data_IF_432255509372
#
_entry.id   IF_432255509372
#
_cell.length_a   1.000
_cell.length_b   1.000
_cell.length_c   1.000
_cell.angle_alpha   90.00
_cell.angle_beta   90.00
_cell.angle_gamma   90.00
#
_symmetry.space_group_name_H-M   'P 1'
#
loop_
_entity.id
_entity.type
_entity.pdbx_description
1 polymer ?
#
# COMPACT_ATOMS: atom_id res chain seq x y z
N UNK A 1 -17.20 -9.77 16.46
CA UNK A 1 -15.95 -9.01 16.39
C UNK A 1 -16.11 -7.80 15.83
N UNK A 2 -15.98 -7.73 14.70
CA UNK A 2 -15.87 -6.93 13.26
C UNK A 2 -17.30 -6.34 13.16
N UNK A 3 -18.13 -5.67 13.88
CA UNK A 3 -19.61 -5.47 13.73
C UNK A 3 -19.47 -4.24 13.01
N UNK A 4 -18.76 -3.15 13.18
CA UNK A 4 -18.64 -1.99 12.53
C UNK A 4 -18.57 -2.30 10.69
N UNK A 5 -18.13 -3.49 10.98
CA UNK A 5 -17.86 -4.02 9.03
C UNK A 5 -19.37 -4.01 8.35
N UNK A 6 -20.12 -4.67 9.26
CA UNK A 6 -21.14 -4.90 8.75
C UNK A 6 -22.59 -3.40 8.71
N UNK A 7 -21.63 -2.25 8.98
CA UNK A 7 -22.54 -1.35 9.40
C UNK A 7 -22.81 -0.15 7.90
N UNK A 8 -22.85 0.55 7.66
CA UNK A 8 -22.71 2.25 7.29
C UNK A 8 -22.03 3.11 7.19
N UNK A 9 -21.36 3.97 6.31
CA UNK A 9 -20.54 5.54 6.60
C UNK A 9 -21.96 6.27 6.33
N UNK A 10 -21.89 7.36 7.58
CA UNK A 10 -23.07 8.13 7.69
C UNK A 10 -22.36 9.77 7.71
N UNK A 11 -22.51 10.16 6.19
CA UNK A 11 -21.95 11.87 5.98
C UNK A 11 -20.49 11.69 6.09
N UNK A 12 -19.40 10.91 5.88
CA UNK A 12 -18.10 10.71 5.85
C UNK A 12 -17.88 11.15 7.28
N UNK A 13 -18.89 10.91 8.44
CA UNK A 13 -18.44 11.35 9.95
C UNK A 13 -17.87 10.35 10.84
N UNK A 14 -19.67 9.40 10.79
CA UNK A 14 -19.48 8.17 11.76
C UNK A 14 -19.85 6.64 10.73
N UNK A 15 -19.69 5.96 11.28
CA UNK A 15 -19.96 4.03 11.11
C UNK A 15 -21.49 4.41 12.31
N UNK A 16 -22.92 3.78 11.01
CA UNK A 16 -23.80 3.38 11.57
C UNK A 16 -23.75 2.11 11.48
N UNK A 17 -23.89 1.51 13.13
CA UNK A 17 -23.79 0.07 13.04
C UNK A 17 -24.56 -0.50 13.45
N UNK A 18 -25.27 -0.69 12.50
CA UNK A 18 -27.03 -0.92 12.16
C UNK A 18 -26.82 -2.91 11.39
N UNK A 19 -25.97 -3.25 11.46
CA UNK A 19 -26.26 -4.86 10.76
C UNK A 19 -26.67 -4.86 9.16
N UNK A 20 -26.43 -4.14 8.49
CA UNK A 20 -26.47 -4.00 7.11
C UNK A 20 -25.80 -5.30 6.42
N UNK A 21 -25.46 -5.72 6.85
CA UNK A 21 -24.36 -6.77 6.77
C UNK A 21 -23.34 -6.54 5.71
N UNK A 22 -22.71 -7.38 5.28
CA UNK A 22 -21.68 -7.58 3.95
C UNK A 22 -21.87 -8.19 3.23
N UNK A 23 -21.47 -8.13 1.71
CA UNK A 23 -21.62 -8.56 0.49
C UNK A 23 -20.57 -9.82 0.81
N UNK A 24 -21.46 -10.99 0.36
CA UNK A 24 -20.88 -12.12 0.21
C UNK A 24 -20.95 -13.02 -0.96
N UNK A 25 -20.39 -13.26 -2.29
CA UNK A 25 -20.59 -13.54 -3.26
C UNK A 25 -19.85 -15.15 -3.47
N UNK A 26 -20.43 -15.94 -4.13
CA UNK A 26 -19.79 -17.31 -4.82
C UNK A 26 -19.53 -17.25 -5.94
N UNK A 27 -18.83 -17.68 -6.94
CA UNK A 27 -18.44 -18.10 -8.37
C UNK A 27 -17.85 -19.00 -8.39
N UNK A 28 -18.28 -19.33 -9.67
CA UNK A 28 -17.61 -21.24 -10.50
C UNK A 28 -16.51 -20.29 -11.13
N UNK A 29 -15.46 -20.56 -11.77
CA UNK A 29 -14.43 -20.25 -12.32
C UNK A 29 -14.05 -21.59 -13.05
N UNK A 30 -14.67 -21.52 -14.50
CA UNK A 30 -14.31 -22.54 -15.60
C UNK A 30 -12.64 -22.95 -15.97
N UNK A 31 -11.90 -23.01 -14.93
CA UNK A 31 -9.96 -22.76 -15.21
C UNK A 31 -9.65 -23.60 -14.15
N UNK A 32 -8.12 -23.83 -14.60
CA UNK A 32 -7.84 -24.47 -13.31
C UNK A 32 -6.91 -23.44 -12.61
N UNK A 33 -6.84 -22.96 -11.22
CA UNK A 33 -5.89 -22.22 -10.25
C UNK A 33 -4.59 -22.09 -11.07
N UNK A 34 -3.71 -23.21 -11.27
CA UNK A 34 -2.46 -22.85 -11.79
C UNK A 34 -2.54 -22.04 -13.00
N UNK A 35 -3.59 -22.02 -14.14
CA UNK A 35 -3.32 -21.17 -15.18
C UNK A 35 -3.51 -19.71 -15.24
N UNK A 36 -4.14 -19.51 -14.04
CA UNK A 36 -4.38 -17.78 -13.60
C UNK A 36 -2.89 -17.32 -12.96
N UNK A 37 -2.50 -18.20 -11.87
CA UNK A 37 -1.22 -17.68 -11.02
C UNK A 37 -0.04 -17.67 -12.20
N UNK A 38 0.02 -18.61 -12.85
CA UNK A 38 1.07 -18.61 -14.16
C UNK A 38 1.24 -17.21 -15.12
N UNK A 39 -0.12 -16.73 -15.57
CA UNK A 39 -0.18 -15.99 -16.23
C UNK A 39 -1.41 -14.67 -16.01
N UNK A 40 -0.74 -14.35 -14.36
CA UNK A 40 -1.39 -13.16 -14.10
C UNK A 40 -2.22 -11.79 -14.94
N UNK A 41 -3.41 -11.45 -15.07
CA UNK A 41 -4.14 -10.74 -15.90
C UNK A 41 -5.00 -9.79 -14.68
N UNK A 42 -4.60 -8.39 -14.77
CA UNK A 42 -5.36 -7.56 -13.92
C UNK A 42 -6.83 -7.97 -14.36
N UNK A 43 -7.18 -7.72 -15.09
CA UNK A 43 -8.67 -7.61 -15.58
C UNK A 43 -9.88 -8.95 -15.77
N UNK A 44 -8.59 -10.56 -15.00
CA UNK A 44 -9.11 -10.88 -14.68
C UNK A 44 -9.33 -11.22 -13.27
N UNK A 45 -7.97 -11.12 -12.70
CA UNK A 45 -7.80 -11.06 -11.08
C UNK A 45 -9.07 -9.89 -10.60
N UNK A 46 -9.44 -9.07 -11.24
CA UNK A 46 -10.65 -8.09 -10.84
C UNK A 46 -12.08 -8.55 -10.63
N UNK A 47 -12.03 -9.63 -11.36
CA UNK A 47 -13.46 -10.54 -11.39
C UNK A 47 -13.69 -11.58 -10.16
N UNK A 48 -12.80 -11.48 -9.20
CA UNK A 48 -12.40 -11.96 -8.28
C UNK A 48 -12.49 -11.16 -7.37
N UNK A 49 -13.00 -10.33 -7.44
CA UNK A 49 -13.90 -9.03 -6.42
C UNK A 49 -15.56 -9.18 -6.14
N UNK A 50 -15.89 -9.05 -5.16
CA UNK A 50 -17.53 -8.85 -5.37
C UNK A 50 -17.80 -7.60 -5.72
N UNK A 51 -17.01 -6.32 -5.26
CA UNK A 51 -17.02 -5.02 -6.16
C UNK A 51 -16.20 -4.83 -6.63
N UNK A 52 -16.55 -3.41 -7.48
CA UNK A 52 -15.19 -3.11 -8.15
C UNK A 52 -14.09 -1.96 -7.65
N UNK A 53 -13.13 -2.28 -7.13
CA UNK A 53 -12.05 -1.88 -6.20
C UNK A 53 -11.76 -0.39 -5.89
N UNK A 54 -12.31 0.03 -7.58
CA UNK A 54 -12.31 1.78 -7.65
C UNK A 54 -13.63 2.26 -7.93
N UNK A 55 -14.81 1.55 -8.15
CA UNK A 55 -15.88 2.12 -8.03
C UNK A 55 -16.09 2.92 -7.10
N UNK A 56 -16.69 4.01 -7.85
CA UNK A 56 -17.20 5.81 -6.47
C UNK A 56 -18.20 5.32 -6.23
N UNK A 57 -18.52 5.65 -4.89
CA UNK A 57 -19.88 5.82 -3.80
C UNK A 57 -20.24 4.26 -3.54
N UNK A 58 -19.44 3.59 -3.13
CA UNK A 58 -20.03 2.29 -2.78
C UNK A 58 -20.24 2.28 -1.29
N UNK A 59 -21.32 1.89 -0.90
CA UNK A 59 -21.28 2.05 0.25
C UNK A 59 -20.90 0.93 1.12
N UNK A 60 -20.88 0.04 0.52
CA UNK A 60 -20.05 -1.64 1.14
C UNK A 60 -18.77 -1.21 2.04
N UNK A 61 -18.68 -1.39 3.08
CA UNK A 61 -17.46 -1.51 3.98
C UNK A 61 -16.72 -2.70 4.16
N UNK A 62 -17.25 -3.49 3.76
CA UNK A 62 -16.41 -5.37 3.18
C UNK A 62 -17.30 -5.47 2.47
N UNK A 63 -16.73 -5.97 1.56
CA UNK A 63 -17.22 -7.58 0.60
C UNK A 63 -16.24 -8.60 0.31
N UNK A 64 -16.84 -9.79 0.08
CA UNK A 64 -15.99 -10.95 0.20
C UNK A 64 -16.08 -11.87 -0.88
N UNK A 65 -15.69 -12.46 -1.65
CA UNK A 65 -16.25 -13.51 -3.38
C UNK A 65 -14.90 -14.60 -3.05
N UNK A 66 -15.72 -15.71 -2.71
CA UNK A 66 -15.19 -17.07 -2.92
C UNK A 66 -15.31 -17.46 -4.43
N UNK A 67 -14.69 -17.82 -5.01
CA UNK A 67 -14.12 -18.11 -6.34
C UNK A 67 -13.48 -19.85 -6.05
N UNK A 68 -14.39 -20.81 -6.68
CA UNK A 68 -14.21 -21.88 -7.08
C UNK A 68 -13.56 -22.73 -8.32
N UNK A 69 -12.55 -22.88 -8.61
CA UNK A 69 -12.02 -24.20 -9.49
C UNK A 69 -12.60 -24.79 -10.21
N UNK A 70 -12.57 -25.68 -11.39
CA UNK A 70 -12.53 -26.73 -11.76
C UNK A 70 -11.86 -27.83 -10.88
N UNK A 71 -10.32 -27.64 -10.49
CA UNK A 71 -9.46 -28.26 -10.27
C UNK A 71 -9.81 -28.16 -9.07
N UNK A 72 -10.26 -27.57 -8.02
CA UNK A 72 -10.87 -27.67 -6.64
C UNK A 72 -9.73 -26.51 -6.02
N UNK A 73 -9.14 -25.82 -6.78
CA UNK A 73 -8.45 -24.51 -6.06
C UNK A 73 -9.40 -23.44 -5.43
N UNK A 74 -9.29 -22.55 -4.92
CA UNK A 74 -10.33 -21.71 -4.51
C UNK A 74 -9.29 -20.16 -4.44
N UNK A 75 -9.81 -19.45 -4.47
CA UNK A 75 -9.52 -17.38 -4.58
C UNK A 75 -10.40 -17.04 -3.75
N UNK A 76 -10.07 -16.23 -2.57
CA UNK A 76 -10.83 -15.42 -1.95
C UNK A 76 -10.34 -14.20 -2.51
N UNK A 77 -11.34 -13.24 -3.06
CA UNK A 77 -11.04 -11.64 -2.83
C UNK A 77 -11.76 -10.76 -1.65
N UNK A 78 -11.12 -9.80 -1.38
CA UNK A 78 -11.95 -9.17 0.08
C UNK A 78 -11.43 -7.60 -0.40
N UNK A 79 -12.70 -7.13 -0.52
CA UNK A 79 -12.52 -5.62 -0.42
C UNK A 79 -13.01 -4.87 0.80
N UNK A 80 -11.78 -3.82 1.57
CA UNK A 80 -12.34 -3.36 2.68
C UNK A 80 -12.17 -2.05 2.29
N UNK A 81 -12.77 -1.20 2.26
CA UNK A 81 -13.14 0.20 2.54
C UNK A 81 -11.88 0.61 3.06
N UNK A 82 -10.77 1.82 2.06
CA UNK A 82 -9.44 2.36 2.85
C UNK A 82 -10.51 3.49 3.27
N UNK A 83 -11.13 4.40 3.63
CA UNK A 83 -11.78 5.18 4.64
C UNK A 83 -11.72 4.87 5.85
N UNK A 84 -12.29 3.42 6.21
CA UNK A 84 -12.20 2.99 7.40
C UNK A 84 -11.13 2.01 8.05
N UNK A 85 -10.31 1.59 6.72
CA UNK A 85 -9.29 0.88 7.31
C UNK A 85 -7.89 0.66 6.89
N UNK A 86 -6.74 0.94 7.09
CA UNK A 86 -5.43 0.19 6.52
C UNK A 86 -5.04 -1.23 6.04
N UNK A 87 -4.32 -1.61 5.38
CA UNK A 87 -3.43 -2.94 5.57
C UNK A 87 -3.46 -3.24 6.21
N UNK A 88 -2.90 -3.26 7.45
CA UNK A 88 -2.92 -3.99 9.15
C UNK A 88 -4.69 -4.29 9.75
N UNK A 89 -5.05 -3.22 9.57
CA UNK A 89 -6.22 -3.56 9.64
C UNK A 89 -7.38 -5.13 8.91
N UNK A 90 -6.84 -4.38 7.52
CA UNK A 90 -7.51 -5.67 6.50
C UNK A 90 -6.65 -7.23 7.00
N UNK A 91 -5.70 -7.12 7.21
CA UNK A 91 -4.82 -8.67 7.70
C UNK A 91 -5.28 -9.04 8.70
N UNK A 92 -5.70 -7.81 9.84
CA UNK A 92 -6.58 -8.11 11.48
C UNK A 92 -7.30 -8.87 11.27
N UNK A 93 -8.41 -8.35 10.07
CA UNK A 93 -9.42 -8.97 9.85
C UNK A 93 -9.60 -10.47 9.32
N UNK A 94 -8.43 -10.47 8.01
CA UNK A 94 -8.63 -11.85 7.28
C UNK A 94 -7.96 -12.88 8.37
N UNK A 95 -7.30 -12.67 9.37
CA UNK A 95 -6.38 -13.48 10.27
C UNK A 95 -7.16 -13.88 11.47
N UNK A 96 -8.22 -13.14 12.03
CA UNK A 96 -8.99 -13.28 13.08
C UNK A 96 -10.48 -14.38 12.24
N UNK A 97 -10.95 -14.00 10.78
CA UNK A 97 -11.79 -14.53 10.38
C UNK A 97 -11.36 -16.14 9.91
N UNK A 98 -10.30 -16.32 9.46
CA UNK A 98 -9.39 -17.62 9.54
C UNK A 98 -9.09 -18.50 10.62
N UNK A 99 -8.94 -18.25 11.53
CA UNK A 99 -9.02 -18.29 13.10
C UNK A 99 -10.10 -19.04 13.22
N UNK A 100 -11.54 -18.27 13.34
CA UNK A 100 -12.65 -18.39 13.63
C UNK A 100 -13.63 -19.53 12.85
N UNK A 101 -12.95 -19.77 11.41
CA UNK A 101 -13.50 -20.86 10.59
C UNK A 101 -12.55 -21.94 11.26
N UNK A 102 -11.20 -21.78 11.68
CA UNK A 102 -10.96 -23.04 12.06
C UNK A 102 -10.93 -23.36 13.64
N UNK A 103 -12.16 -22.91 14.69
CA UNK A 103 -12.64 -23.35 15.82
C UNK A 103 -11.69 -22.72 16.69
N UNK A 104 -10.66 -21.87 16.41
CA UNK A 104 -9.94 -21.38 17.55
C UNK A 104 -10.52 -20.77 18.91
N UNK A 105 -10.28 -21.45 19.93
CA UNK A 105 -10.83 -20.27 21.57
C UNK A 105 -10.52 -19.18 21.55
N UNK A 106 -8.81 -19.31 21.28
CA UNK A 106 -8.60 -17.50 21.44
C UNK A 106 -7.96 -16.63 19.45
N UNK A 107 -9.35 -16.00 19.70
CA UNK A 107 -9.13 -14.84 18.76
C UNK A 107 -8.67 -13.44 19.29
N UNK A 108 -8.01 -12.81 18.72
CA UNK A 108 -6.90 -11.74 18.53
C UNK A 108 -8.50 -10.71 18.11
N UNK A 109 -8.82 -10.22 19.11
CA UNK A 109 -10.14 -9.10 18.93
C UNK A 109 -9.47 -7.47 18.53
N UNK A 110 -10.14 -6.93 17.36
CA UNK A 110 -10.14 -5.99 17.33
C UNK A 110 -10.39 -4.55 18.44
N UNK A 111 -9.83 -3.41 18.40
CA UNK A 111 -10.46 -2.60 19.35
C UNK A 111 -10.46 -1.34 18.27
N UNK A 112 -11.09 -0.29 18.91
CA UNK A 112 -11.87 0.89 17.83
C UNK A 112 -11.32 2.33 18.27
N UNK A 113 -10.33 2.29 19.15
CA UNK A 113 -9.92 3.23 20.24
C UNK A 113 -9.42 4.12 19.05
N UNK A 114 -8.87 4.42 17.78
CA UNK A 114 -7.80 4.89 17.20
C UNK A 114 -8.86 6.60 17.06
N UNK A 115 -9.72 6.74 17.32
CA UNK A 115 -10.28 7.95 17.38
C UNK A 115 -9.65 8.98 18.78
N UNK A 116 -9.61 7.97 19.84
CA UNK A 116 -9.28 8.44 20.94
C UNK A 116 -7.71 9.25 21.11
N UNK A 117 -7.10 8.49 20.33
CA UNK A 117 -5.85 8.91 19.99
C UNK A 117 -6.01 10.20 18.76
N UNK A 118 -6.61 9.92 17.58
CA UNK A 118 -6.26 10.52 16.61
C UNK A 118 -7.67 11.27 16.53
N UNK A 119 -8.20 12.11 17.63
CA UNK A 119 -9.13 12.65 17.44
C UNK A 119 -9.91 13.33 16.21
N UNK A 120 -11.36 13.20 15.40
CA UNK A 120 -11.71 13.82 14.30
C UNK A 120 -11.06 15.22 13.91
N UNK A 121 -11.01 16.19 13.13
CA UNK A 121 -10.71 17.50 12.94
C UNK A 121 -11.84 18.13 11.74
N UNK A 122 -12.16 19.18 12.09
CA UNK A 122 -12.81 19.66 11.02
C UNK A 122 -11.40 20.11 9.58
N UNK A 123 -11.98 19.26 8.94
CA UNK A 123 -11.29 19.71 7.38
C UNK A 123 -12.08 20.39 6.44
N UNK A 124 -12.97 20.82 6.50
CA UNK A 124 -13.57 22.16 5.07
C UNK A 124 -12.65 22.67 4.92
N UNK A 125 -11.89 23.56 5.19
CA UNK A 125 -10.70 24.10 4.79
C UNK A 125 -9.54 23.79 4.23
N UNK A 126 -10.05 22.17 3.83
CA UNK A 126 -8.65 21.52 3.33
C UNK A 126 -9.49 20.53 2.30
N UNK A 127 -9.59 20.86 1.01
CA UNK A 127 -10.55 20.90 -0.31
C UNK A 127 -10.09 19.37 -0.76
N UNK A 128 -10.31 18.68 0.01
CA UNK A 128 -9.43 17.23 0.01
C UNK A 128 -10.98 15.75 -0.53
N UNK A 129 -11.00 15.91 -1.97
CA UNK A 129 -11.96 14.57 -2.67
C UNK A 129 -11.75 13.15 -2.22
N UNK A 130 -12.52 12.13 -1.69
CA UNK A 130 -11.65 11.24 -1.65
C UNK A 130 -11.04 10.51 -3.00
N UNK A 131 -11.27 11.29 -4.34
CA UNK A 131 -10.89 10.92 -5.83
C UNK A 131 -9.62 11.59 -5.90
N UNK A 132 -8.95 12.56 -4.89
CA UNK A 132 -8.22 13.19 -5.33
C UNK A 132 -6.22 12.27 -6.08
N UNK A 133 -6.25 12.02 -6.50
CA UNK A 133 -4.77 11.62 -7.46
C UNK A 133 -5.56 10.89 -8.50
N UNK A 134 -6.80 10.09 -8.63
CA UNK A 134 -7.44 9.22 -9.16
C UNK A 134 -7.07 9.90 -10.73
N UNK A 135 -6.47 8.81 -11.57
CA UNK A 135 -6.11 9.17 -13.11
C UNK A 135 -7.57 8.62 -13.88
N UNK A 136 -7.84 9.93 -14.58
CA UNK A 136 -8.79 9.33 -15.85
C UNK A 136 -7.85 8.43 -16.78
N UNK A 137 -6.82 8.57 -16.80
CA UNK A 137 -5.46 8.15 -18.24
C UNK A 137 -5.47 6.60 -17.58
N UNK A 138 -5.73 5.61 -18.28
CA UNK A 138 -4.99 4.63 -19.22
C UNK A 138 -3.83 3.82 -17.48
N UNK A 139 -3.91 3.24 -16.64
CA UNK A 139 -3.24 2.63 -15.82
C UNK A 139 -3.21 1.29 -16.07
N UNK A 140 -1.78 0.58 -16.23
CA UNK A 140 -1.42 -0.79 -16.48
C UNK A 140 -0.58 -1.55 -14.47
N UNK A 141 -0.88 -2.12 -14.97
CA UNK A 141 0.14 -2.62 -13.69
C UNK A 141 0.86 -3.85 -14.12
N UNK A 142 2.07 -4.02 -14.19
CA UNK A 142 3.06 -4.63 -13.75
C UNK A 142 3.41 -4.91 -12.77
N UNK A 143 3.68 -6.47 -12.45
CA UNK A 143 4.56 -7.71 -11.72
C UNK A 143 6.01 -7.71 -11.90
N UNK A 144 6.64 -7.48 -10.76
CA UNK A 144 8.25 -7.43 -11.09
C UNK A 144 8.62 -8.47 -9.90
N UNK A 145 9.23 -9.21 -10.10
CA UNK A 145 9.65 -9.81 -9.12
C UNK A 145 11.17 -10.01 -8.63
N UNK A 146 11.82 -9.71 -7.54
CA UNK A 146 12.90 -9.84 -7.18
C UNK A 146 13.05 -10.72 -6.28
N UNK A 147 13.75 -11.90 -6.82
CA UNK A 147 14.09 -13.03 -6.05
C UNK A 147 15.20 -12.83 -5.27
N UNK A 148 15.50 -13.56 -4.48
CA UNK A 148 16.93 -13.56 -3.32
C UNK A 148 18.18 -13.06 -3.78
N UNK A 149 18.14 -13.72 -5.10
CA UNK A 149 19.50 -13.66 -5.60
C UNK A 149 19.47 -11.50 -6.00
N UNK A 150 18.78 -11.63 -7.23
CA UNK A 150 18.44 -10.25 -7.15
C UNK A 150 18.20 -9.00 -5.93
N UNK A 151 17.33 -9.19 -5.24
CA UNK A 151 17.29 -8.70 -4.05
C UNK A 151 18.96 -8.38 -3.22
N UNK A 152 19.60 -9.54 -3.21
CA UNK A 152 21.33 -9.71 -2.47
C UNK A 152 22.02 -8.62 -3.48
N UNK A 153 21.70 -8.43 -4.85
CA UNK A 153 22.34 -7.33 -5.84
C UNK A 153 21.89 -6.26 -5.55
N UNK A 154 20.88 -5.83 -5.65
CA UNK A 154 20.06 -4.56 -5.37
C UNK A 154 20.74 -3.89 -3.77
N UNK A 155 20.81 -4.95 -3.21
CA UNK A 155 21.16 -4.55 -1.35
C UNK A 155 22.77 -4.35 -1.48
N UNK A 156 23.08 -5.05 -2.18
CA UNK A 156 24.93 -4.23 -2.40
C UNK A 156 25.28 -3.33 -3.13
N UNK A 157 24.56 -3.04 -4.33
CA UNK A 157 24.51 -1.88 -5.12
C UNK A 157 24.05 -0.93 -4.24
N UNK A 158 23.39 -0.46 -3.76
CA UNK A 158 22.26 0.51 -2.67
C UNK A 158 23.37 0.82 -1.66
N UNK A 159 24.22 -0.09 -1.19
CA UNK A 159 25.33 -0.05 0.44
C UNK A 159 26.31 0.58 -0.88
N UNK A 160 26.34 -0.08 -1.92
CA UNK A 160 28.03 0.60 -2.64
C UNK A 160 28.01 1.59 -3.29
N UNK A 161 26.93 2.30 -4.06
CA UNK A 161 26.37 4.03 -3.62
C UNK A 161 26.05 4.93 -2.93
N UNK A 162 26.54 4.56 -1.69
CA UNK A 162 26.61 5.66 -0.51
C UNK A 162 27.54 5.46 -0.03
N UNK A 163 28.71 4.87 -0.25
CA UNK A 163 30.04 5.12 0.00
C UNK A 163 30.59 5.42 1.54
N UNK A 164 31.97 4.83 2.07
CA UNK A 164 32.51 4.43 3.23
C UNK A 164 31.84 5.63 4.28
N UNK A 165 31.67 6.67 3.97
CA UNK A 165 30.91 7.98 4.72
C UNK A 165 29.44 7.59 4.97
N UNK A 166 28.84 6.77 4.62
CA UNK A 166 26.78 6.86 4.79
C UNK A 166 26.72 6.62 5.62
N UNK A 167 25.62 6.58 6.32
CA UNK A 167 24.73 6.10 7.35
C UNK A 167 24.09 5.15 7.03
N UNK A 168 24.37 4.23 5.74
CA UNK A 168 23.19 3.61 5.09
C UNK A 168 23.93 2.32 4.83
N UNK A 169 24.52 1.40 5.70
CA UNK A 169 25.59 0.61 5.49
C UNK A 169 24.63 -1.09 4.87
N UNK A 170 23.61 -1.05 5.94
CA UNK A 170 22.81 -2.26 5.76
C UNK A 170 21.35 -1.60 5.14
N UNK A 171 20.96 -1.58 3.73
CA UNK A 171 19.51 -1.35 3.02
C UNK A 171 18.64 -2.94 3.11
N UNK A 172 17.11 -2.29 4.15
CA UNK A 172 16.47 -3.06 3.86
C UNK A 172 15.87 -3.81 2.36
N UNK A 173 15.12 -4.95 2.18
CA UNK A 173 14.74 -5.08 0.87
C UNK A 173 13.73 -4.12 0.71
N UNK A 174 13.10 -4.01 1.47
CA UNK A 174 12.13 -2.47 0.93
C UNK A 174 12.68 -1.38 0.58
N UNK A 175 13.47 -0.81 1.34
CA UNK A 175 14.15 0.04 0.74
C UNK A 175 15.46 -0.23 -0.31
N UNK A 176 15.85 -1.39 -0.81
CA UNK A 176 16.83 -1.40 -1.94
C UNK A 176 15.73 -1.54 -3.28
N UNK A 177 14.81 -2.43 -3.38
CA UNK A 177 13.61 -2.27 -3.95
C UNK A 177 13.29 -1.13 -4.63
N UNK A 178 12.71 -0.04 -3.26
CA UNK A 178 12.09 1.19 -3.51
C UNK A 178 12.89 2.23 -3.79
N UNK A 179 13.84 2.06 -3.36
CA UNK A 179 15.54 2.91 -4.34
C UNK A 179 15.62 2.79 -5.89
N UNK A 180 15.55 1.46 -6.52
CA UNK A 180 15.98 0.80 -7.67
C UNK A 180 14.61 1.42 -8.51
N UNK A 181 13.00 1.06 -7.71
CA UNK A 181 12.00 1.17 -8.73
C UNK A 181 11.96 3.21 -9.02
N UNK A 182 12.29 3.67 -7.54
CA UNK A 182 12.48 5.27 -7.71
C UNK A 182 12.92 5.99 -8.85
N UNK A 183 14.57 5.13 -9.15
CA UNK A 183 15.24 5.71 -10.04
C UNK A 183 14.40 5.64 -11.18
N UNK A 184 14.19 4.53 -11.59
CA UNK A 184 13.60 3.89 -12.65
C UNK A 184 12.26 4.85 -13.46
N UNK A 185 11.42 5.01 -12.59
CA UNK A 185 10.51 6.98 -12.64
C UNK A 185 11.24 7.77 -13.07
N UNK A 186 12.38 7.98 -12.24
CA UNK A 186 13.13 9.40 -12.20
C UNK A 186 13.56 9.68 -13.71
N UNK A 187 14.18 8.43 -14.02
CA UNK A 187 14.89 8.35 -15.51
C UNK A 187 13.62 8.05 -16.63
N UNK A 188 12.27 7.30 -16.53
CA UNK A 188 11.26 7.60 -17.49
C UNK A 188 10.82 9.27 -17.70
N UNK A 189 10.18 9.86 -16.28
CA UNK A 189 10.13 11.25 -16.15
C UNK A 189 11.30 12.01 -17.10
N UNK A 190 12.09 12.29 -16.81
CA UNK A 190 13.66 12.99 -17.13
C UNK A 190 13.33 12.87 -19.15
N UNK A 191 13.07 11.56 -19.35
CA UNK A 191 12.99 11.85 -21.04
C UNK A 191 11.94 12.34 -21.46
N UNK A 192 10.72 12.91 -20.98
CA UNK A 192 9.65 13.30 -21.19
C UNK A 192 9.98 15.11 -21.38
N UNK A 193 8.89 15.91 -22.10
CA UNK A 193 9.07 16.85 -22.97
C UNK A 193 8.85 17.72 -22.03
N UNK A 194 8.40 17.34 -20.44
CA UNK A 194 7.98 18.55 -19.25
C UNK A 194 8.76 17.78 -18.41
N UNK A 195 9.80 18.55 -18.37
CA UNK A 195 11.06 17.58 -16.84
C UNK A 195 10.59 18.12 -16.06
N UNK A 196 10.23 17.44 -14.83
CA UNK A 196 9.75 18.22 -13.78
C UNK A 196 11.32 18.77 -12.58
N UNK A 197 10.65 19.18 -12.21
CA UNK A 197 11.89 20.19 -11.31
C UNK A 197 12.33 19.15 -9.59
N UNK A 198 11.47 18.55 -9.51
CA UNK A 198 11.43 18.04 -8.30
C UNK A 198 10.49 16.47 -8.08
N UNK A 199 11.52 15.53 -7.80
CA UNK A 199 11.49 13.82 -7.44
C UNK A 199 10.87 13.59 -6.12
N UNK A 200 9.79 12.97 -6.07
CA UNK A 200 9.09 12.59 -4.50
C UNK A 200 8.93 11.46 -4.69
N UNK A 201 9.62 10.20 -3.30
CA UNK A 201 9.32 9.12 -3.05
C UNK A 201 8.55 9.74 -2.14
N UNK A 202 6.81 9.13 -1.48
CA UNK A 202 6.27 8.83 -0.80
C UNK A 202 5.87 7.62 -0.26
N UNK A 203 6.22 7.02 1.05
CA UNK A 203 5.71 5.87 1.61
C UNK A 203 4.96 6.09 2.65
N UNK A 204 4.36 5.15 2.81
CA UNK A 204 3.16 4.62 3.68
C UNK A 204 4.08 4.31 4.88
N UNK A 205 3.84 4.65 6.28
CA UNK A 205 4.24 4.57 7.27
C UNK A 205 3.55 4.11 8.71
N UNK A 206 3.40 2.92 9.07
CA UNK A 206 2.35 2.34 9.87
C UNK A 206 2.59 3.01 11.07
N UNK A 207 2.27 3.17 11.75
CA UNK A 207 2.33 4.56 13.15
C UNK A 207 2.20 3.42 14.30
N UNK A 208 1.55 2.13 14.51
CA UNK A 208 1.30 1.65 15.35
C UNK A 208 2.24 1.13 15.95
N UNK A 209 3.49 0.74 15.35
CA UNK A 209 4.62 0.17 16.24
C UNK A 209 5.93 1.62 16.32
N UNK A 210 5.62 2.50 16.17
CA UNK A 210 6.08 3.88 16.03
C UNK A 210 5.80 4.47 17.74
N UNK A 211 4.31 4.38 17.71
CA UNK A 211 4.02 5.27 19.23
C UNK A 211 4.66 4.86 20.35
N UNK A 212 4.23 5.44 21.00
CA UNK A 212 5.19 5.02 23.11
C UNK A 212 4.21 5.46 24.02
N UNK A 213 3.30 3.83 24.43
CA UNK A 213 4.18 2.64 23.75
C UNK A 213 3.46 2.12 22.28
N UNK A 214 4.10 1.06 22.34
CA UNK A 214 3.76 0.94 20.68
C UNK A 214 2.07 0.16 20.92
N UNK A 215 1.14 0.73 19.42
CA UNK A 215 -0.07 0.33 19.13
C UNK A 215 -0.15 -1.63 19.06
N UNK A 216 -1.07 -1.94 19.32
CA UNK A 216 -1.13 -3.52 18.79
C UNK A 216 -1.55 -3.23 17.48
N UNK A 217 -1.62 -4.32 16.50
CA UNK A 217 -2.06 -4.61 15.42
C UNK A 217 -3.64 -5.11 15.27
N UNK A 218 -4.81 -4.92 16.57
CA UNK A 218 -5.67 -5.06 16.43
C UNK A 218 -6.42 -3.59 17.07
N UNK A 219 -5.23 -2.90 16.22
CA UNK A 219 -6.20 -1.15 16.43
C UNK A 219 -6.59 -0.89 15.14
N UNK A 220 -7.89 -1.34 15.48
CA UNK A 220 -8.61 -0.95 13.80
C UNK A 220 -8.98 0.17 13.52
N UNK A 221 -8.24 0.52 12.24
CA UNK A 221 -8.52 1.80 11.37
C UNK A 221 -7.14 2.31 10.80
N UNK A 222 -7.61 3.49 9.89
CA UNK A 222 -6.15 4.18 9.36
C UNK A 222 -5.53 4.65 10.71
N UNK A 223 -4.47 3.76 10.53
CA UNK A 223 -3.04 4.77 11.17
C UNK A 223 -1.90 4.37 10.37
N UNK A 224 -1.79 5.27 9.73
CA UNK A 224 -0.41 5.58 9.04
C UNK A 224 -0.16 6.85 8.21
N UNK A 225 1.09 7.11 8.02
CA UNK A 225 1.15 8.29 7.95
C UNK A 225 2.06 8.55 6.46
N UNK A 226 2.20 9.48 5.36
CA UNK A 226 3.21 9.44 4.31
C UNK A 226 4.25 10.25 4.91
N UNK A 227 5.73 9.28 5.04
CA UNK A 227 7.11 10.01 4.45
C UNK A 227 7.29 10.48 3.19
N UNK A 228 8.07 12.03 2.99
CA UNK A 228 8.22 12.41 1.52
C UNK A 228 9.25 12.31 1.56
N UNK A 229 10.23 11.92 0.76
CA UNK A 229 11.75 12.14 0.45
C UNK A 229 11.79 12.53 -0.83
N UNK A 230 13.00 13.65 -0.80
CA UNK A 230 13.02 14.56 -2.00
C UNK A 230 14.42 14.80 -2.85
N UNK A 231 14.24 14.41 -3.87
CA UNK A 231 15.36 14.86 -4.85
C UNK A 231 15.08 16.58 -5.73
N UNK A 232 15.74 17.37 -5.95
CA UNK A 232 15.67 18.12 -7.01
C UNK A 232 16.58 17.88 -7.91
N UNK A 233 16.42 18.47 -9.12
CA UNK A 233 17.29 18.45 -10.26
C UNK A 233 18.02 19.60 -10.51
N UNK A 234 17.52 20.59 -10.41
CA UNK A 234 18.39 22.02 -10.09
C UNK A 234 20.10 22.21 -9.94
N UNK A 235 20.78 21.21 -9.38
CA UNK A 235 22.21 21.46 -9.06
C UNK A 235 23.14 20.43 -9.83
N UNK A 236 22.91 19.21 -9.92
CA UNK A 236 23.67 18.08 -10.55
C UNK A 236 23.19 17.16 -11.85
N UNK A 237 23.49 18.12 -12.92
CA UNK A 237 23.50 17.27 -14.04
C UNK A 237 24.67 16.76 -14.72
N UNK A 238 25.52 16.69 -14.21
CA UNK A 238 26.84 16.36 -14.25
C UNK A 238 27.08 15.00 -13.62
N UNK A 239 26.32 14.54 -12.83
CA UNK A 239 26.69 13.35 -11.94
C UNK A 239 25.84 12.44 -11.69
N UNK A 240 24.81 11.92 -12.76
CA UNK A 240 24.30 10.40 -12.88
C UNK A 240 23.14 11.15 -12.01
N UNK A 241 22.43 9.31 -11.74
CA UNK A 241 21.16 9.49 -10.75
C UNK A 241 21.41 9.80 -9.21
N UNK A 242 21.18 10.43 -8.58
CA UNK A 242 21.88 11.38 -7.11
C UNK A 242 21.37 9.43 -6.47
N UNK A 243 21.93 9.48 -5.25
CA UNK A 243 21.67 8.13 -4.20
C UNK A 243 20.72 8.74 -3.33
N UNK A 244 19.71 7.95 -3.83
CA UNK A 244 18.39 8.35 -3.02
C UNK A 244 17.96 7.46 -1.80
N UNK A 245 18.64 6.63 -1.74
CA UNK A 245 18.65 5.37 -0.27
C UNK A 245 18.42 6.23 0.64
N UNK A 246 19.69 7.56 1.40
CA UNK A 246 20.06 8.03 2.54
C UNK A 246 18.78 8.60 2.60
N UNK A 247 17.67 9.71 1.68
CA UNK A 247 16.79 10.33 1.46
C UNK A 247 15.89 9.63 2.02
N UNK A 248 15.46 8.59 1.27
CA UNK A 248 14.33 7.22 1.66
C UNK A 248 14.62 7.25 3.09
N UNK A 249 15.71 6.81 3.66
CA UNK A 249 16.17 6.41 4.92
C UNK A 249 15.77 7.16 6.13
N UNK A 250 16.15 8.72 5.67
CA UNK A 250 15.63 9.92 6.71
C UNK A 250 14.46 10.07 6.64
N UNK A 251 13.76 10.14 5.38
CA UNK A 251 12.24 10.42 5.50
C UNK A 251 11.73 9.77 6.38
N UNK A 252 11.43 8.68 6.23
CA UNK A 252 10.89 7.34 7.04
C UNK A 252 11.68 7.44 8.16
N UNK A 253 12.44 7.71 8.83
CA UNK A 253 12.72 7.77 9.75
C UNK A 253 12.38 9.07 10.80
N UNK A 254 12.09 10.16 10.33
CA UNK A 254 11.57 11.08 11.44
C UNK A 254 10.25 11.01 11.09
N UNK A 255 9.31 10.20 10.88
CA UNK A 255 7.87 9.90 11.46
C UNK A 255 8.68 8.83 12.63
N UNK A 256 8.35 9.48 13.68
CA UNK A 256 9.01 8.92 14.61
C UNK A 256 8.02 8.91 15.96
N UNK A 257 8.07 8.70 17.36
CA UNK A 257 7.28 9.27 18.48
C UNK A 257 7.16 10.39 18.69
N UNK A 258 7.82 11.43 18.35
CA UNK A 258 7.76 12.88 18.57
C UNK A 258 7.22 13.23 17.52
N UNK A 259 7.33 13.14 16.32
CA UNK A 259 6.12 13.38 15.59
C UNK A 259 5.16 12.95 15.48
N UNK A 260 4.57 11.57 16.17
CA UNK A 260 3.50 11.05 16.43
C UNK A 260 2.68 11.79 17.13
N UNK A 261 3.47 12.37 18.72
CA UNK A 261 3.31 13.78 19.71
C UNK A 261 3.04 14.95 18.87
N UNK A 262 3.82 15.21 18.21
CA UNK A 262 3.26 16.67 17.36
C UNK A 262 2.01 16.64 16.62
N UNK A 263 1.42 15.08 15.88
CA UNK A 263 0.32 15.19 15.14
C UNK A 263 -0.78 14.78 16.48
N UNK A 264 -0.83 14.30 16.66
CA UNK A 264 -1.69 14.14 18.07
C UNK A 264 -1.83 15.76 19.21
N UNK A 265 -0.90 16.92 19.33
CA UNK A 265 -1.30 17.83 19.79
C UNK A 265 -1.71 18.75 18.66
N UNK A 266 -2.10 18.49 18.20
CA UNK A 266 -2.91 19.57 17.12
C UNK A 266 -2.35 19.79 15.74
N UNK A 267 -0.38 19.34 15.01
CA UNK A 267 0.10 19.68 14.42
C UNK A 267 -0.62 19.36 12.81
N UNK A 268 -1.49 18.38 12.82
CA UNK A 268 -2.21 17.78 11.60
C UNK A 268 -2.25 18.38 11.15
N UNK A 269 -3.20 19.74 11.20
CA UNK A 269 -3.68 20.48 9.74
C UNK A 269 -2.01 21.17 9.24
N UNK A 270 -1.20 21.65 10.04
CA UNK A 270 -0.37 22.45 9.63
C UNK A 270 0.71 21.38 8.83
N UNK A 271 0.71 19.59 8.49
CA UNK A 271 1.30 18.86 7.98
C UNK A 271 0.65 18.68 6.80
N UNK A 272 -1.03 19.03 7.05
CA UNK A 272 -1.70 18.71 5.70
C UNK A 272 -1.72 19.65 4.87
N UNK A 273 -1.51 21.36 5.39
CA UNK A 273 -1.09 22.60 4.47
C UNK A 273 0.00 22.51 3.60
N UNK A 274 0.93 21.87 4.68
CA UNK A 274 2.24 21.94 3.51
C UNK A 274 1.86 20.70 2.36
N UNK A 275 1.73 19.80 2.86
CA UNK A 275 1.10 18.65 2.15
C UNK A 275 0.66 19.06 0.37
N UNK A 276 -0.62 20.09 1.10
CA UNK A 276 -1.32 21.05 -0.13
C UNK A 276 -0.71 21.35 -1.12
N UNK A 277 0.11 22.16 -0.30
CA UNK A 277 0.83 23.46 -0.97
C UNK A 277 1.69 22.97 -1.82
N UNK A 278 2.66 21.86 -1.30
CA UNK A 278 3.44 20.49 -2.47
C UNK A 278 2.64 20.44 -3.65
N UNK A 279 1.69 19.29 -3.27
CA UNK A 279 1.03 19.24 -4.67
C UNK A 279 0.16 20.36 -5.53
N UNK A 280 0.30 21.39 -5.14
CA UNK A 280 -0.14 22.42 -6.19
C UNK A 280 0.36 23.33 -6.69
N UNK A 281 1.95 22.98 -6.26
CA UNK A 281 3.16 23.53 -7.06
C UNK A 281 3.36 23.19 -8.51
N UNK A 282 2.84 22.00 -9.15
CA UNK A 282 2.78 20.95 -10.27
C UNK A 282 4.00 21.11 -11.11
N UNK A 283 5.14 21.12 -10.27
CA UNK A 283 7.07 20.71 -10.86
C UNK A 283 7.30 19.47 -9.94
N UNK A 284 6.19 18.82 -9.76
CA UNK A 284 6.79 17.45 -8.90
C UNK A 284 6.19 16.22 -9.76
N UNK A 285 7.44 15.32 -9.94
CA UNK A 285 7.09 14.14 -10.38
C UNK A 285 6.80 12.75 -8.63
N UNK A 286 5.75 12.47 -8.50
CA UNK A 286 5.63 11.49 -7.24
C UNK A 286 5.46 9.90 -7.81
N UNK A 287 6.65 9.40 -6.70
CA UNK A 287 6.56 7.59 -6.47
C UNK A 287 6.03 7.07 -5.24
N UNK A 288 4.85 6.97 -5.58
CA UNK A 288 3.95 6.26 -4.09
C UNK A 288 5.01 4.67 -3.81
N UNK A 289 4.74 4.27 -2.35
CA UNK A 289 4.94 3.33 -1.82
C UNK A 289 4.02 2.85 -0.86
N UNK A 290 4.09 1.61 -1.34
CA UNK A 290 3.02 0.52 -0.11
C UNK A 290 3.59 -0.73 0.52
N UNK A 291 3.99 -0.86 1.24
CA UNK A 291 4.56 -1.93 1.45
C UNK A 291 3.87 -3.09 2.27
N UNK A 292 3.63 -3.96 1.80
CA UNK A 292 3.15 -4.96 2.60
C UNK A 292 3.67 -6.26 3.08
N UNK A 293 4.94 -6.21 2.67
CA UNK A 293 5.64 -6.86 2.74
C UNK A 293 5.97 -7.79 4.31
N UNK A 294 6.11 -6.81 5.65
CA UNK A 294 5.47 -7.88 6.72
C UNK A 294 4.29 -7.95 6.97
N UNK A 295 3.08 -8.33 6.02
CA UNK A 295 1.77 -8.51 6.57
C UNK A 295 2.08 -10.23 6.28
N UNK A 296 1.66 -10.93 7.12
CA UNK A 296 1.70 -12.34 7.07
C UNK A 296 0.78 -12.79 6.70
N UNK A 297 0.00 -12.64 5.20
CA UNK A 297 -1.05 -12.95 4.55
C UNK A 297 -0.68 -14.49 3.55
N UNK A 298 0.48 -15.10 4.15
CA UNK A 298 0.85 -16.30 3.76
C UNK A 298 0.49 -17.41 4.56
N UNK A 299 0.36 -16.71 6.18
CA UNK A 299 0.25 -17.41 7.36
C UNK A 299 -1.17 -17.59 7.60
N UNK A 300 -2.20 -17.04 6.56
CA UNK A 300 -3.80 -17.16 6.96
C UNK A 300 -3.51 -18.41 6.52
N UNK A 301 -4.93 -19.54 7.37
CA UNK A 301 -5.17 -20.90 7.01
C UNK A 301 -6.48 -20.78 7.45
N UNK A 302 -8.02 -20.86 5.95
CA UNK A 302 -8.66 -21.28 6.68
C UNK A 302 -9.54 -22.58 7.11
N UNK A 303 -8.66 -23.57 7.52
CA UNK A 303 -9.15 -24.74 7.68
C UNK A 303 -8.44 -25.83 6.54
N UNK A 304 -8.42 -25.26 5.28
CA UNK A 304 -7.66 -26.08 4.41
C UNK A 304 -6.09 -25.74 3.95
N UNK A 305 -5.36 -25.40 4.57
CA UNK A 305 -3.94 -25.38 4.23
C UNK A 305 -3.64 -23.75 3.65
N UNK A 306 -2.19 -23.08 3.66
CA UNK A 306 -2.17 -21.53 3.14
C UNK A 306 -1.83 -21.17 1.74
N UNK A 307 -2.11 -19.73 1.48
CA UNK A 307 -2.36 -19.55 0.10
C UNK A 307 -0.98 -20.02 -0.26
N UNK A 308 -1.14 -20.35 -1.52
CA UNK A 308 -0.04 -20.55 -2.51
C UNK A 308 0.27 -19.25 -3.34
N UNK A 309 -0.45 -18.25 -3.22
CA UNK A 309 -0.09 -16.85 -4.21
C UNK A 309 -1.48 -15.81 -3.29
N UNK A 310 -0.50 -14.77 -3.22
CA UNK A 310 -1.64 -13.77 -2.76
C UNK A 310 -0.72 -12.40 -3.81
N UNK A 311 -2.24 -11.80 -4.35
CA UNK A 311 -2.14 -10.48 -5.15
C UNK A 311 -3.12 -9.63 -4.83
N UNK A 312 -2.77 -7.97 -5.61
CA UNK A 312 -3.77 -7.23 -5.33
C UNK A 312 -3.73 -6.69 -7.04
N UNK A 313 -5.03 -5.76 -6.88
CA UNK A 313 -5.86 -5.15 -8.50
C UNK A 313 -4.80 -4.26 -8.97
N UNK A 314 -5.73 -3.72 -10.17
CA UNK A 314 -4.67 -2.10 -10.71
C UNK A 314 -5.44 -1.28 -9.62
N UNK A 315 -4.63 -0.32 -9.20
CA UNK A 315 -5.26 0.96 -8.65
C UNK A 315 -5.12 1.79 -9.49
N UNK A 316 -5.98 2.66 -9.74
CA UNK A 316 -6.42 4.00 -10.80
C UNK A 316 -4.92 5.16 -10.05
N UNK A 317 -4.02 4.82 -10.10
CA UNK A 317 -3.29 5.98 -9.38
C UNK A 317 -1.96 5.79 -10.34
N UNK A 318 -1.63 6.88 -11.33
CA UNK A 318 -0.02 7.02 -11.67
C UNK A 318 1.28 6.91 -10.67
N UNK A 319 1.89 6.01 -10.98
CA UNK A 319 3.62 5.82 -10.32
C UNK A 319 2.99 5.30 -8.96
N UNK A 320 2.39 4.61 -8.94
CA UNK A 320 2.10 3.45 -6.88
C UNK A 320 2.81 2.38 -7.21
N UNK A 321 2.82 1.90 -6.32
CA UNK A 321 4.16 0.50 -6.24
C UNK A 321 3.93 -0.04 -4.90
N UNK A 322 3.17 -1.08 -5.08
CA UNK A 322 2.73 -1.92 -3.50
C UNK A 322 3.82 -3.46 -3.51
N UNK A 323 4.41 -3.44 -2.90
CA UNK A 323 5.35 -4.16 -2.56
C UNK A 323 4.78 -5.33 -1.85
N UNK A 324 4.85 -6.89 -1.84
CA UNK A 324 4.84 -7.89 -1.09
C UNK A 324 5.65 -8.86 -1.12
N UNK A 325 5.94 -9.65 -0.10
CA UNK A 325 6.64 -10.84 0.10
C UNK A 325 6.36 -11.99 -1.50
N UNK A 326 7.13 -12.31 -1.49
CA UNK A 326 7.11 -13.87 -2.40
C UNK A 326 6.58 -14.81 -1.56
N UNK A 327 6.08 -15.88 -1.76
CA UNK A 327 5.36 -16.85 -1.05
C UNK A 327 6.35 -17.63 0.21
N UNK A 328 7.73 -17.53 -0.23
CA UNK A 328 8.98 -18.30 0.59
C UNK A 328 9.57 -17.35 1.85
N UNK A 329 9.35 -16.47 1.21
CA UNK A 329 9.27 -15.19 1.94
C UNK A 329 10.79 -14.28 1.56
N UNK A 330 11.81 -14.98 0.74
CA UNK A 330 13.01 -14.47 0.60
C UNK A 330 13.27 -13.33 -0.15
N UNK A 331 12.13 -13.21 -1.28
CA UNK A 331 11.95 -12.30 -2.13
C UNK A 331 11.13 -10.99 -2.02
N UNK A 332 10.55 -10.40 -3.31
CA UNK A 332 9.61 -9.25 -3.28
C UNK A 332 8.79 -9.23 -4.52
N UNK A 333 7.89 -9.42 -4.42
CA UNK A 333 6.84 -8.44 -5.95
C UNK A 333 6.59 -7.46 -5.36
N UNK A 334 6.54 -6.44 -6.54
CA UNK A 334 7.01 -4.92 -7.08
C UNK A 334 5.23 -4.84 -8.11
N UNK A 335 4.48 -4.56 -7.54
CA UNK A 335 3.71 -4.59 -8.20
C UNK A 335 3.35 -2.63 -8.57
N UNK A 336 3.79 -2.45 -9.54
CA UNK A 336 3.65 -1.30 -10.31
C UNK A 336 2.75 -0.77 -10.92
N UNK A 337 2.31 0.22 -10.63
CA UNK A 337 1.06 0.73 -11.96
C UNK A 337 1.48 1.98 -12.25
N UNK A 338 1.30 2.12 -13.48
CA UNK A 338 2.03 3.56 -14.34
C UNK A 338 1.40 3.67 -15.60
N UNK A 339 1.37 4.43 -16.24
CA UNK A 339 0.28 5.02 -17.63
C UNK A 339 0.87 3.77 -18.91
N UNK A 340 -0.03 3.59 -19.05
CA UNK A 340 0.50 2.48 -20.72
C UNK A 340 1.58 2.74 -21.03
N UNK A 341 1.32 4.33 -21.73
CA UNK A 341 2.85 4.78 -22.25
C UNK A 341 3.94 5.01 -21.74
N UNK A 342 4.43 4.73 -20.29
CA UNK A 342 5.36 4.62 -19.46
C UNK A 342 5.90 3.40 -19.14
N UNK A 343 5.13 2.37 -19.75
CA UNK A 343 5.46 1.12 -19.49
C UNK A 343 7.09 0.92 -20.16
N UNK A 344 7.32 1.17 -21.50
CA UNK A 344 7.78 0.60 -22.96
C UNK A 344 9.73 1.48 -22.02
N UNK A 345 9.34 2.58 -22.02
CA UNK A 345 10.61 3.26 -21.02
C UNK A 345 10.81 2.79 -19.77
N UNK A 346 9.87 2.46 -18.78
CA UNK A 346 10.23 1.84 -17.51
C UNK A 346 11.09 0.95 -17.43
N UNK A 347 10.66 -0.04 -19.01
CA UNK A 347 11.25 -1.90 -18.51
C UNK A 347 12.78 -1.68 -19.46
N UNK A 348 13.06 -0.77 -19.79
CA UNK A 348 14.61 -0.62 -20.71
C UNK A 348 15.33 -0.22 -19.43
#
# INVERSE_FOLDING_TARGET
MFYPLAGQIQENSFIDCNDSGVEFVEAQVHARLSDVIREPNMAELNKFLAVNPTGVGIATLLAVQINFFDCGGIAIGVCLSHKIADGTSLVAFINAWAATCRGEVKIRQPYFDLAHLFPPRDLSGFSFTPNDGITKEKIMTKRFIFDKEKLAMLKKEAAAASGDGSQVKNPTRVEAVSAFIWKKFMEVAKNKMDVKKMYVAVHAVNLRPRTSPPLSEQAFGNCWRPSFAFISTSGDEKNGCPNVLPVLRSSISKINSDYIKQVQNGEYLNHLSKSKDMFMKGDIELCNFSSWSRFPVYEVDYGWGRPCWVCTTTLPFKNVVILMSTPCGDGIEAWVNMLEEDISAFRS
#
